data_IF_586567465637
#
_entry.id   IF_586567465637
#
_cell.length_a   1.000
_cell.length_b   1.000
_cell.length_c   1.000
_cell.angle_alpha   90.00
_cell.angle_beta   90.00
_cell.angle_gamma   90.00
#
_symmetry.space_group_name_H-M   'P 1'
#
loop_
_entity.id
_entity.type
_entity.pdbx_description
1 polymer ?
#
# COMPACT_ATOMS: atom_id res chain seq x y z
N UNK A 1 34.38 49.49 -21.22
CA UNK A 1 33.92 48.02 -21.11
C UNK A 1 33.72 47.98 -20.07
N UNK A 2 33.08 46.54 -19.75
CA UNK A 2 32.33 46.28 -18.53
C UNK A 2 31.00 47.16 -18.23
N UNK A 3 30.06 46.29 -18.45
CA UNK A 3 28.48 46.88 -17.74
C UNK A 3 28.54 45.85 -17.18
N UNK A 4 27.73 46.52 -16.09
CA UNK A 4 26.35 45.81 -14.48
C UNK A 4 25.60 45.14 -15.13
N UNK A 5 26.13 43.62 -14.08
CA UNK A 5 24.94 42.76 -14.30
C UNK A 5 23.78 43.04 -12.89
N UNK A 6 22.68 43.58 -13.08
CA UNK A 6 21.52 43.29 -12.29
C UNK A 6 21.25 42.11 -12.56
N UNK A 7 20.69 41.69 -10.46
CA UNK A 7 20.41 40.18 -10.10
C UNK A 7 19.16 40.84 -9.96
N UNK A 8 17.93 40.38 -11.38
CA UNK A 8 16.89 40.55 -11.23
C UNK A 8 15.81 39.03 -9.91
N UNK A 9 15.70 39.50 -8.77
CA UNK A 9 14.83 38.42 -8.38
C UNK A 9 13.36 38.85 -8.80
N UNK A 10 13.16 37.44 -9.15
CA UNK A 10 11.73 37.01 -9.59
C UNK A 10 10.67 36.84 -8.41
N UNK A 11 9.90 37.42 -8.22
CA UNK A 11 8.89 36.78 -7.12
C UNK A 11 8.09 35.62 -7.85
N UNK A 12 8.14 34.75 -7.38
CA UNK A 12 7.70 33.29 -7.81
C UNK A 12 6.19 33.50 -6.15
N UNK A 13 5.31 34.13 -6.00
CA UNK A 13 4.39 34.07 -5.27
C UNK A 13 3.15 34.39 -5.54
N UNK A 14 2.21 34.05 -6.91
CA UNK A 14 1.11 34.27 -7.37
C UNK A 14 0.42 32.80 -8.86
N UNK A 15 1.43 31.83 -8.77
CA UNK A 15 0.78 30.88 -9.74
C UNK A 15 0.14 29.18 -9.00
N UNK A 16 -0.07 29.22 -7.47
CA UNK A 16 -0.11 28.41 -7.03
C UNK A 16 -1.90 27.67 -7.25
N UNK A 17 -2.96 28.64 -7.47
CA UNK A 17 -3.92 28.71 -8.01
C UNK A 17 -4.14 27.92 -9.36
N UNK A 18 -3.40 28.27 -10.19
CA UNK A 18 -3.90 27.89 -12.17
C UNK A 18 -3.47 26.52 -12.30
N UNK A 19 -2.69 25.82 -11.26
CA UNK A 19 -1.19 24.56 -11.23
C UNK A 19 -2.55 23.39 -10.87
N UNK A 20 -3.38 23.81 -9.23
CA UNK A 20 -4.18 23.12 -8.60
C UNK A 20 -5.79 23.28 -9.21
N UNK A 21 -6.28 24.56 -10.71
CA UNK A 21 -7.20 24.40 -11.42
C UNK A 21 -7.13 22.90 -12.65
N UNK A 22 -5.69 23.33 -12.93
CA UNK A 22 -4.92 22.74 -14.55
C UNK A 22 -5.28 20.94 -13.98
N UNK A 23 -4.69 20.74 -12.99
CA UNK A 23 -4.75 19.40 -12.04
C UNK A 23 -6.49 18.68 -11.79
N UNK A 24 -7.09 19.51 -11.37
CA UNK A 24 -8.24 19.77 -11.38
C UNK A 24 -9.02 18.70 -12.98
N UNK A 25 -9.14 19.30 -13.60
CA UNK A 25 -9.44 19.59 -14.72
C UNK A 25 -8.76 18.17 -15.61
N UNK A 26 -8.00 18.40 -15.75
CA UNK A 26 -6.91 17.32 -15.87
C UNK A 26 -7.64 15.51 -15.55
N UNK A 27 -7.54 15.97 -13.90
CA UNK A 27 -8.29 14.48 -13.21
C UNK A 27 -9.46 14.37 -13.75
N UNK A 28 -10.55 15.13 -14.05
CA UNK A 28 -11.63 15.03 -14.55
C UNK A 28 -11.83 14.86 -16.04
N UNK A 29 -10.90 14.81 -16.90
CA UNK A 29 -11.02 14.44 -18.19
C UNK A 29 -10.50 12.80 -18.58
N UNK A 30 -9.65 12.81 -17.47
CA UNK A 30 -9.17 11.23 -17.67
C UNK A 30 -10.42 10.29 -17.05
N UNK A 31 -10.98 11.23 -15.81
CA UNK A 31 -12.05 10.21 -14.99
C UNK A 31 -13.33 9.51 -15.69
N UNK A 32 -13.74 10.40 -16.92
CA UNK A 32 -14.77 10.06 -17.63
C UNK A 32 -14.46 8.82 -18.49
N UNK A 33 -13.23 8.34 -19.11
CA UNK A 33 -13.20 6.82 -19.50
C UNK A 33 -13.72 6.04 -19.00
N UNK A 34 -14.04 5.16 -20.08
CA UNK A 34 -14.53 3.48 -19.51
C UNK A 34 -14.12 2.47 -18.74
N UNK A 35 -12.58 2.45 -19.25
CA UNK A 35 -11.87 1.71 -18.12
C UNK A 35 -10.68 2.90 -17.44
N UNK A 36 -10.86 4.08 -17.28
CA UNK A 36 -10.17 4.66 -16.54
C UNK A 36 -8.85 5.20 -17.20
N UNK A 37 -8.01 6.28 -16.89
CA UNK A 37 -6.67 5.78 -17.34
C UNK A 37 -5.68 5.83 -15.86
N UNK A 38 -4.51 5.21 -16.35
CA UNK A 38 -3.78 4.85 -14.93
C UNK A 38 -2.29 6.26 -15.29
N UNK A 39 -1.74 6.78 -14.27
CA UNK A 39 -0.94 7.54 -13.98
C UNK A 39 -1.29 9.21 -14.95
N UNK A 40 -1.90 9.79 -15.10
CA UNK A 40 -1.63 11.02 -15.74
C UNK A 40 -0.56 11.94 -15.04
N UNK A 41 -0.08 11.93 -16.03
CA UNK A 41 1.58 12.47 -16.12
C UNK A 41 1.57 14.32 -17.28
N UNK A 42 1.27 15.23 -16.28
CA UNK A 42 1.55 16.50 -17.42
C UNK A 42 2.83 16.36 -17.84
N UNK A 43 3.04 17.06 -18.87
CA UNK A 43 4.53 17.55 -19.41
C UNK A 43 4.73 18.79 -18.81
N UNK A 44 6.43 19.40 -18.75
CA UNK A 44 6.71 20.40 -18.01
C UNK A 44 6.00 21.34 -18.92
N UNK A 45 5.78 21.43 -19.86
CA UNK A 45 4.79 23.02 -20.64
C UNK A 45 3.46 23.22 -20.19
N UNK A 46 3.04 21.85 -19.32
CA UNK A 46 1.42 22.21 -18.68
C UNK A 46 0.54 21.58 -20.18
N UNK A 47 0.90 21.64 -21.55
CA UNK A 47 0.29 21.29 -22.61
C UNK A 47 -0.26 20.55 -22.96
N UNK A 48 0.66 19.06 -22.29
CA UNK A 48 0.13 17.95 -22.91
C UNK A 48 -0.04 16.93 -21.61
N UNK A 49 -1.25 15.83 -22.03
CA UNK A 49 -1.51 14.93 -20.91
C UNK A 49 -0.57 13.72 -21.35
N UNK A 50 0.21 12.96 -20.42
CA UNK A 50 0.59 11.52 -20.82
C UNK A 50 -0.24 10.87 -19.90
N UNK A 51 -0.67 9.26 -20.32
CA UNK A 51 -1.37 8.42 -19.66
C UNK A 51 -1.49 7.39 -20.62
N UNK A 52 -1.67 6.10 -19.30
CA UNK A 52 -1.83 5.33 -19.88
C UNK A 52 -3.01 4.36 -20.17
N UNK A 53 -3.92 4.08 -21.18
CA UNK A 53 -5.25 3.76 -21.40
C UNK A 53 -5.27 2.22 -21.91
N UNK A 54 -6.24 1.24 -21.01
CA UNK A 54 -6.04 -0.39 -21.55
C UNK A 54 -7.06 -0.64 -22.38
N UNK A 55 -7.06 -1.31 -23.74
CA UNK A 55 -8.03 -1.66 -24.63
C UNK A 55 -8.02 -3.51 -24.34
N UNK A 56 -8.65 -3.49 -23.98
CA UNK A 56 -9.39 -5.28 -23.66
C UNK A 56 -8.61 -5.92 -25.26
N UNK A 57 -8.69 -5.70 -26.11
CA UNK A 57 -7.85 -6.12 -27.46
C UNK A 57 -6.37 -6.29 -27.90
N UNK A 58 -6.07 -5.48 -27.17
CA UNK A 58 -4.57 -4.72 -27.89
C UNK A 58 -3.69 -3.97 -26.39
N UNK A 59 -4.08 -4.30 -25.05
CA UNK A 59 -3.42 -3.95 -23.97
C UNK A 59 -2.96 -2.26 -23.31
N UNK A 60 -2.26 -2.41 -22.79
CA UNK A 60 -1.41 -0.64 -22.73
C UNK A 60 -1.48 -0.07 -23.88
N UNK A 61 -1.86 0.56 -23.83
CA UNK A 61 -1.04 2.25 -24.43
C UNK A 61 -0.81 3.88 -23.91
N UNK A 62 0.78 4.49 -24.66
CA UNK A 62 0.87 5.29 -24.02
C UNK A 62 -0.04 6.33 -25.00
N UNK A 63 -1.03 7.18 -24.66
CA UNK A 63 -1.70 8.36 -24.48
C UNK A 63 -1.27 9.26 -24.32
N UNK A 64 -0.98 10.28 -26.00
CA UNK A 64 -1.23 11.83 -25.50
C UNK A 64 -1.89 12.32 -25.55
N UNK A 65 -2.41 13.65 -25.10
CA UNK A 65 -3.93 14.29 -25.22
C UNK A 65 -3.01 15.50 -25.10
N UNK A 66 -3.46 16.57 -26.14
CA UNK A 66 -3.73 18.25 -26.06
C UNK A 66 -3.74 18.64 -25.05
N UNK A 67 -3.60 19.95 -24.16
CA UNK A 67 -5.10 20.11 -23.16
C UNK A 67 -5.00 21.35 -23.79
N UNK A 68 -6.09 21.88 -24.61
CA UNK A 68 -6.13 22.73 -25.75
C UNK A 68 -5.36 24.31 -24.54
N UNK A 69 -4.98 25.42 -25.16
CA UNK A 69 -4.36 26.05 -24.12
C UNK A 69 -5.73 27.39 -23.49
N UNK A 70 -5.36 28.22 -22.86
CA UNK A 70 -6.49 28.66 -21.88
C UNK A 70 -7.51 28.77 -22.37
N UNK A 71 -7.70 29.24 -24.15
CA UNK A 71 -9.32 29.29 -24.13
C UNK A 71 -10.37 28.09 -23.81
N UNK A 72 -9.37 26.80 -24.10
CA UNK A 72 -10.19 25.50 -23.61
C UNK A 72 -10.56 25.37 -22.52
N UNK A 73 -10.13 26.10 -21.18
CA UNK A 73 -10.29 25.85 -20.03
C UNK A 73 -11.59 26.65 -19.93
N UNK A 74 -11.47 27.74 -20.47
CA UNK A 74 -12.68 28.68 -20.28
C UNK A 74 -14.12 27.88 -20.93
N UNK A 75 -14.11 27.32 -21.92
CA UNK A 75 -15.30 27.06 -23.04
C UNK A 75 -15.69 25.36 -22.14
N UNK A 76 -14.86 25.02 -20.97
CA UNK A 76 -15.53 23.83 -19.88
C UNK A 76 -16.69 24.25 -18.75
N UNK A 77 -16.24 25.99 -18.43
CA UNK A 77 -17.66 26.42 -17.33
C UNK A 77 -18.92 26.18 -17.97
N UNK A 78 -18.75 26.42 -19.59
CA UNK A 78 -19.99 27.15 -20.08
C UNK A 78 -20.75 25.83 -20.95
N UNK A 79 -20.64 24.75 -20.47
CA UNK A 79 -20.65 23.30 -20.98
C UNK A 79 -21.18 23.27 -22.63
N UNK A 80 -20.62 23.75 -23.32
CA UNK A 80 -20.24 23.71 -24.61
C UNK A 80 -19.30 22.96 -25.20
N UNK A 81 -20.08 21.85 -26.40
CA UNK A 81 -19.50 20.56 -26.48
C UNK A 81 -18.25 21.11 -26.96
N UNK A 82 -17.30 20.48 -26.11
CA UNK A 82 -15.61 20.44 -26.44
C UNK A 82 -15.30 20.13 -28.12
N UNK A 83 -14.67 20.86 -29.06
CA UNK A 83 -13.93 20.16 -29.96
C UNK A 83 -13.14 19.23 -30.28
N UNK A 84 -13.28 18.39 -31.22
CA UNK A 84 -13.48 17.30 -31.64
C UNK A 84 -11.73 16.92 -30.68
N UNK A 85 -11.86 16.46 -29.77
CA UNK A 85 -10.33 15.51 -29.32
C UNK A 85 -9.25 14.87 -30.21
N UNK A 86 -8.46 15.54 -30.39
CA UNK A 86 -7.47 15.06 -31.40
C UNK A 86 -6.40 14.33 -30.52
N UNK A 87 -6.69 12.93 -30.43
CA UNK A 87 -5.93 12.30 -28.64
C UNK A 87 -5.10 11.19 -29.98
N UNK A 88 -3.85 11.24 -29.87
CA UNK A 88 -2.83 10.40 -30.69
C UNK A 88 -2.25 9.36 -29.62
N UNK A 89 -2.48 8.46 -30.17
CA UNK A 89 -2.01 6.87 -29.52
C UNK A 89 -0.62 6.40 -30.36
N UNK A 90 0.19 6.45 -29.79
CA UNK A 90 1.61 6.10 -30.49
C UNK A 90 1.85 4.34 -29.69
N UNK A 91 1.90 3.43 -30.89
CA UNK A 91 2.64 1.99 -30.72
C UNK A 91 3.84 2.49 -29.69
N UNK A 92 4.07 2.19 -28.59
CA UNK A 92 5.16 2.31 -27.92
C UNK A 92 6.28 2.06 -28.82
N UNK A 93 7.46 2.32 -29.06
CA UNK A 93 8.82 1.67 -29.93
C UNK A 93 8.80 0.50 -28.95
N UNK A 94 9.45 -0.10 -29.99
CA UNK A 94 9.79 -1.74 -29.50
C UNK A 94 10.61 -1.51 -28.59
N UNK A 95 10.51 -1.79 -27.07
CA UNK A 95 11.21 -1.99 -26.04
C UNK A 95 11.93 -3.02 -26.12
N UNK A 96 13.33 -2.74 -25.51
CA UNK A 96 14.39 -3.71 -25.85
C UNK A 96 13.53 -5.05 -24.52
N UNK A 97 13.54 -6.41 -25.12
CA UNK A 97 12.60 -7.62 -25.26
C UNK A 97 13.04 -7.38 -23.66
N UNK A 98 12.06 -7.18 -22.65
CA UNK A 98 12.48 -7.22 -21.21
C UNK A 98 12.52 -8.85 -21.02
N UNK A 99 13.56 -8.73 -19.62
CA UNK A 99 14.23 -10.12 -19.81
C UNK A 99 13.67 -10.37 -17.90
N UNK A 100 12.35 -10.90 -18.00
CA UNK A 100 11.74 -10.75 -16.24
C UNK A 100 12.75 -11.57 -15.00
N UNK A 101 13.30 -12.51 -15.84
CA UNK A 101 14.40 -13.46 -14.85
C UNK A 101 15.53 -12.62 -14.64
N UNK A 102 15.64 -11.47 -14.92
CA UNK A 102 17.28 -10.43 -14.49
C UNK A 102 17.23 -9.38 -13.81
N UNK A 103 15.92 -8.73 -13.15
CA UNK A 103 15.09 -7.76 -12.64
C UNK A 103 14.01 -8.12 -11.43
N UNK A 104 13.93 -9.82 -11.13
CA UNK A 104 12.67 -9.78 -10.25
C UNK A 104 13.49 -9.42 -8.76
N UNK A 105 14.52 -9.50 -8.47
CA UNK A 105 15.00 -9.53 -7.62
C UNK A 105 15.80 -7.98 -7.32
N UNK A 106 15.79 -7.14 -6.84
CA UNK A 106 16.28 -5.94 -6.96
C UNK A 106 16.41 -4.93 -5.31
N UNK A 107 17.06 -5.51 -4.83
CA UNK A 107 17.13 -4.79 -3.31
C UNK A 107 17.77 -3.25 -3.18
N UNK A 108 16.76 -2.57 -3.02
CA UNK A 108 16.84 -1.15 -2.84
C UNK A 108 16.47 -0.19 -1.63
N UNK A 109 16.25 -1.09 -0.51
CA UNK A 109 15.61 -0.71 0.64
C UNK A 109 15.82 -1.24 1.87
N UNK A 110 15.77 -0.70 2.88
CA UNK A 110 16.46 -0.90 4.33
C UNK A 110 15.43 -0.02 5.21
N UNK A 111 15.14 -0.66 6.27
CA UNK A 111 14.79 -0.01 7.56
C UNK A 111 14.68 -0.93 8.55
N UNK A 112 14.35 -0.07 9.81
CA UNK A 112 13.98 -0.75 11.26
C UNK A 112 13.08 0.47 11.41
N UNK A 113 11.58 -1.03 11.86
CA UNK A 113 10.15 0.05 12.08
C UNK A 113 9.56 -0.77 13.45
N UNK A 114 9.49 0.02 14.79
CA UNK A 114 9.17 -0.26 15.53
C UNK A 114 7.41 -0.10 15.29
N UNK A 115 6.97 -1.58 15.64
CA UNK A 115 5.59 -1.97 15.31
C UNK A 115 4.70 -2.24 17.41
N UNK A 116 3.74 -1.95 17.52
CA UNK A 116 3.30 -1.62 18.66
C UNK A 116 4.20 -2.51 19.64
N UNK A 117 4.21 -3.53 19.77
CA UNK A 117 5.07 -4.29 20.90
C UNK A 117 6.63 -5.44 19.59
N UNK A 118 6.57 -5.31 18.97
CA UNK A 118 7.67 -5.71 17.30
C UNK A 118 8.74 -4.70 17.09
N UNK A 119 9.63 -5.03 17.21
CA UNK A 119 10.75 -4.10 16.53
C UNK A 119 11.54 -5.27 15.48
N UNK A 120 11.28 -4.24 13.76
CA UNK A 120 11.43 -5.42 12.28
C UNK A 120 12.83 -4.46 11.86
N UNK A 121 13.04 -5.42 11.86
CA UNK A 121 14.50 -5.05 10.64
C UNK A 121 14.42 -5.30 9.42
N UNK A 122 14.39 -4.70 8.28
CA UNK A 122 14.50 -5.15 7.21
C UNK A 122 15.12 -5.08 6.19
N UNK A 123 14.84 -5.76 4.90
CA UNK A 123 15.76 -4.99 3.22
C UNK A 123 14.35 -5.91 2.32
N UNK A 124 14.42 -4.99 1.82
CA UNK A 124 13.19 -4.76 0.42
C UNK A 124 13.98 -4.54 -1.00
N UNK A 125 13.39 -5.41 -1.69
CA UNK A 125 13.23 -5.52 -2.91
C UNK A 125 12.04 -5.43 -4.25
N UNK A 126 11.97 -4.79 -5.06
CA UNK A 126 11.03 -5.04 -5.81
C UNK A 126 11.65 -4.82 -7.36
N UNK A 127 10.86 -5.66 -7.97
CA UNK A 127 10.97 -5.45 -9.48
C UNK A 127 10.84 -4.41 -10.28
N UNK A 128 10.98 -3.77 -11.30
CA UNK A 128 11.31 -2.53 -11.85
C UNK A 128 9.53 -2.48 -11.88
N UNK A 129 8.57 -2.98 -12.35
CA UNK A 129 7.66 -3.27 -12.67
C UNK A 129 6.73 -2.85 -11.54
N UNK A 130 7.20 -3.31 -10.22
CA UNK A 130 6.53 -3.43 -8.47
C UNK A 130 5.43 -4.50 -8.76
N UNK A 131 5.61 -5.31 -9.71
CA UNK A 131 4.62 -6.91 -9.52
C UNK A 131 5.14 -7.75 -8.60
N UNK A 132 6.32 -8.04 -8.22
CA UNK A 132 6.81 -8.70 -7.55
C UNK A 132 7.66 -8.25 -6.41
N UNK A 133 7.33 -8.02 -5.46
CA UNK A 133 8.12 -7.49 -4.03
C UNK A 133 8.87 -8.48 -2.55
N UNK A 134 10.00 -8.73 -2.51
CA UNK A 134 10.64 -9.13 -1.55
C UNK A 134 10.59 -8.70 -0.54
N UNK A 135 10.29 -8.60 0.77
CA UNK A 135 11.30 -8.26 1.98
C UNK A 135 11.33 -9.43 3.18
N UNK A 136 12.45 -9.27 3.36
CA UNK A 136 13.26 -10.28 4.67
C UNK A 136 13.60 -9.36 5.40
N UNK A 137 14.09 -10.24 6.75
CA UNK A 137 14.67 -9.53 8.07
C UNK A 137 13.94 -10.26 9.28
N UNK A 138 14.72 -9.40 10.13
CA UNK A 138 14.56 -10.04 11.57
C UNK A 138 13.17 -8.98 12.19
N UNK A 139 12.70 -9.53 13.52
CA UNK A 139 11.72 -9.05 14.63
C UNK A 139 12.05 -9.40 15.84
N UNK A 140 11.81 -8.54 16.70
CA UNK A 140 12.02 -8.74 17.83
C UNK A 140 11.03 -8.12 18.73
N UNK A 141 10.18 -9.33 19.29
CA UNK A 141 8.81 -9.08 20.19
C UNK A 141 9.35 -8.14 22.04
N UNK A 142 9.07 -6.87 21.72
CA UNK A 142 9.55 -6.37 23.03
C UNK A 142 9.08 -7.12 24.14
N UNK A 143 7.58 -7.43 24.69
CA UNK A 143 7.14 -7.58 25.46
C UNK A 143 7.58 -9.54 26.26
N UNK A 144 7.84 -10.18 25.25
CA UNK A 144 8.63 -11.74 24.98
C UNK A 144 9.99 -12.32 25.09
N UNK A 145 10.86 -10.49 24.68
CA UNK A 145 12.24 -10.80 24.70
C UNK A 145 12.17 -11.73 23.71
N UNK A 146 11.95 -12.03 22.55
CA UNK A 146 11.85 -13.09 21.30
C UNK A 146 12.36 -12.68 20.17
N UNK A 147 12.91 -13.31 20.01
CA UNK A 147 13.75 -12.70 18.54
C UNK A 147 13.15 -13.44 17.50
N UNK A 148 13.06 -13.18 15.72
CA UNK A 148 13.24 -13.93 15.15
C UNK A 148 13.31 -13.71 13.32
N UNK A 149 12.74 -14.40 12.64
CA UNK A 149 13.26 -13.88 11.53
C UNK A 149 12.06 -14.10 10.36
N UNK A 150 11.57 -13.02 9.33
CA UNK A 150 10.16 -13.63 8.50
C UNK A 150 10.87 -12.98 7.13
N UNK A 151 10.21 -13.47 6.42
CA UNK A 151 10.05 -13.19 4.47
C UNK A 151 8.73 -13.16 3.79
N UNK A 152 8.51 -12.24 3.72
CA UNK A 152 7.26 -12.16 2.48
C UNK A 152 7.66 -11.79 1.33
N UNK A 153 7.20 -12.44 0.25
CA UNK A 153 6.84 -12.38 -0.86
C UNK A 153 5.76 -12.01 -1.29
N UNK A 154 5.75 -11.09 -2.21
CA UNK A 154 4.03 -10.46 -2.75
C UNK A 154 4.12 -10.71 -4.14
N UNK A 155 3.12 -11.01 -4.95
CA UNK A 155 3.09 -10.94 -6.24
C UNK A 155 1.74 -10.23 -6.04
N UNK A 156 1.83 -8.85 -7.32
CA UNK A 156 0.58 -7.98 -7.51
C UNK A 156 0.44 -7.80 -8.90
N UNK A 157 1.24 -8.81 -10.02
CA UNK A 157 1.08 -8.81 -10.92
C UNK A 157 -0.49 -9.48 -11.46
N UNK A 158 -1.64 -9.97 -10.85
CA UNK A 158 -2.79 -10.39 -10.76
C UNK A 158 -3.92 -9.61 -9.88
N UNK A 159 -4.91 -9.95 -10.09
CA UNK A 159 -5.76 -9.79 -9.18
C UNK A 159 -6.87 -10.81 -8.35
N UNK A 160 -6.80 -11.34 -7.12
CA UNK A 160 -6.17 -10.83 -6.28
C UNK A 160 -4.92 -10.82 -5.93
N UNK A 161 -4.20 -9.41 -5.24
CA UNK A 161 -2.32 -10.23 -5.06
C UNK A 161 -2.33 -11.28 -3.98
N UNK A 162 -1.43 -11.84 -4.68
CA UNK A 162 -1.05 -12.48 -3.76
C UNK A 162 0.31 -12.34 -2.61
N UNK A 163 0.34 -13.05 -1.61
CA UNK A 163 1.34 -12.66 -0.93
C UNK A 163 1.98 -14.17 -0.17
N UNK A 164 2.91 -14.54 -0.09
CA UNK A 164 3.54 -15.84 0.38
C UNK A 164 4.24 -14.93 1.90
N UNK A 165 4.23 -15.54 3.29
CA UNK A 165 4.50 -15.24 4.26
C UNK A 165 5.06 -15.98 5.24
N UNK A 166 6.23 -16.44 5.62
CA UNK A 166 7.15 -17.11 5.91
C UNK A 166 7.56 -16.36 7.68
N UNK A 167 7.72 -17.03 8.62
CA UNK A 167 7.90 -16.45 10.08
C UNK A 167 8.53 -17.39 11.03
N UNK A 168 9.46 -17.53 11.70
CA UNK A 168 10.24 -18.10 12.87
C UNK A 168 10.66 -17.18 13.88
N UNK A 169 10.32 -17.32 14.93
CA UNK A 169 9.93 -17.02 16.18
C UNK A 169 10.67 -17.58 17.32
N UNK A 170 11.49 -17.61 18.38
CA UNK A 170 11.84 -18.37 19.53
C UNK A 170 11.02 -17.50 20.71
N UNK A 171 9.73 -18.17 21.29
CA UNK A 171 8.91 -17.65 22.46
C UNK A 171 9.65 -18.46 23.54
N UNK A 172 9.52 -17.17 24.45
CA UNK A 172 9.38 -17.34 26.34
C UNK A 172 8.79 -17.04 27.06
N UNK A 173 7.30 -17.33 26.75
CA UNK A 173 6.50 -16.63 27.91
C UNK A 173 6.59 -17.77 28.90
N UNK A 174 7.00 -16.79 29.92
CA UNK A 174 6.77 -17.42 31.65
C UNK A 174 7.39 -18.41 31.67
N UNK A 175 8.80 -18.45 31.63
CA UNK A 175 10.16 -19.96 31.54
C UNK A 175 9.71 -20.92 30.89
N UNK A 176 9.00 -20.66 30.25
CA UNK A 176 8.88 -22.26 29.01
C UNK A 176 9.02 -21.75 27.48
N UNK A 177 10.41 -22.09 26.94
CA UNK A 177 10.75 -21.92 25.82
C UNK A 177 10.29 -22.57 24.49
N UNK A 178 9.88 -22.12 23.57
CA UNK A 178 9.48 -22.63 21.97
C UNK A 178 9.77 -21.99 20.88
N UNK A 179 10.05 -22.81 19.88
CA UNK A 179 9.79 -22.24 18.90
C UNK A 179 8.65 -22.52 18.05
N UNK A 180 8.37 -20.89 17.38
CA UNK A 180 7.67 -21.27 16.64
C UNK A 180 7.68 -21.08 15.32
N UNK A 181 7.05 -21.58 14.02
CA UNK A 181 7.48 -21.28 12.65
C UNK A 181 6.00 -21.12 11.95
N UNK A 182 6.14 -20.02 10.92
CA UNK A 182 4.50 -20.09 10.20
C UNK A 182 5.05 -20.36 9.21
N UNK A 183 4.46 -20.68 7.80
CA UNK A 183 3.84 -20.22 6.63
C UNK A 183 2.57 -20.08 6.06
N UNK A 184 2.37 -19.40 5.20
CA UNK A 184 0.68 -18.79 4.88
C UNK A 184 1.05 -18.37 3.75
N UNK A 185 -0.04 -18.26 3.04
CA UNK A 185 -0.31 -17.74 1.72
C UNK A 185 -1.75 -16.83 2.00
N UNK A 186 -1.58 -15.58 1.18
CA UNK A 186 -2.83 -14.49 1.72
C UNK A 186 -2.97 -13.88 -0.37
N UNK A 187 -4.46 -14.07 -0.04
CA UNK A 187 -4.66 -13.04 -1.25
C UNK A 187 -5.39 -11.93 -0.78
N UNK A 188 -5.35 -10.66 -1.37
CA UNK A 188 -5.65 -9.76 -0.85
C UNK A 188 -6.12 -8.96 -2.27
N UNK A 189 -7.43 -7.94 -2.38
CA UNK A 189 -8.28 -7.59 -2.97
C UNK A 189 -8.37 -6.14 -2.65
N UNK A 190 -7.19 -5.26 -3.31
CA UNK A 190 -7.31 -3.96 -2.62
C UNK A 190 -8.05 -3.17 -3.65
N UNK A 191 -9.46 -2.31 -3.79
CA UNK A 191 -10.02 -1.32 -4.17
C UNK A 191 -10.11 0.09 -4.00
N UNK A 192 -9.70 0.55 -4.94
CA UNK A 192 -9.49 2.16 -4.67
C UNK A 192 -11.32 2.50 -4.97
N UNK A 193 -12.09 3.07 -4.32
CA UNK A 193 -12.88 3.22 -4.05
C UNK A 193 -13.16 4.90 -4.38
N UNK A 194 -12.22 5.57 -4.44
CA UNK A 194 -12.53 7.34 -4.43
C UNK A 194 -12.93 7.27 -6.12
N UNK A 195 -14.04 8.01 -5.77
CA UNK A 195 -14.85 9.05 -7.20
C UNK A 195 -14.45 10.63 -7.18
N UNK A 196 -13.96 11.25 -5.85
CA UNK A 196 -13.74 12.32 -6.11
C UNK A 196 -11.80 12.75 -5.92
N UNK A 197 -11.32 13.99 -6.09
CA UNK A 197 -9.89 13.97 -5.95
C UNK A 197 -9.56 14.53 -4.30
N UNK A 198 -11.02 15.17 -3.38
CA UNK A 198 -10.65 15.28 -2.48
C UNK A 198 -10.64 14.28 -1.11
N UNK A 199 -10.97 12.99 -1.45
CA UNK A 199 -11.14 12.15 -0.52
C UNK A 199 -10.40 10.91 -1.31
N UNK A 200 -9.63 10.23 -0.76
CA UNK A 200 -8.93 8.75 -0.95
C UNK A 200 -10.15 7.84 -0.49
N UNK A 201 -10.66 6.81 -0.75
CA UNK A 201 -11.62 5.68 -0.40
C UNK A 201 -11.11 4.76 -0.93
N UNK A 202 -10.72 3.68 0.08
CA UNK A 202 -9.87 2.55 -0.35
C UNK A 202 -9.99 1.44 0.71
N UNK A 203 -10.81 -0.06 -0.25
CA UNK A 203 -11.03 -0.96 0.97
C UNK A 203 -10.36 -2.18 0.05
N UNK A 204 -9.74 -3.02 1.47
CA UNK A 204 -8.78 -3.95 1.40
C UNK A 204 -9.26 -5.35 1.50
N UNK A 205 -9.53 -6.07 1.19
CA UNK A 205 -10.17 -7.30 1.76
C UNK A 205 -9.13 -8.24 1.62
N UNK A 206 -8.80 -8.95 2.33
CA UNK A 206 -7.77 -10.58 2.77
C UNK A 206 -8.05 -11.40 3.54
N UNK A 207 -7.84 -12.17 2.96
CA UNK A 207 -7.72 -13.93 3.32
C UNK A 207 -6.67 -14.74 3.30
N UNK A 208 -6.31 -14.94 4.71
CA UNK A 208 -5.02 -15.83 4.50
C UNK A 208 -4.99 -17.78 5.34
N UNK A 209 -4.50 -17.97 4.56
CA UNK A 209 -4.30 -19.80 5.09
C UNK A 209 -2.65 -19.74 5.29
N UNK A 210 -2.56 -20.73 5.87
CA UNK A 210 -1.47 -21.18 6.44
C UNK A 210 -1.26 -22.33 7.38
N UNK A 211 -0.17 -22.99 7.64
CA UNK A 211 0.34 -23.69 8.38
C UNK A 211 1.64 -22.85 9.89
N UNK A 212 0.82 -23.45 11.01
CA UNK A 212 1.75 -22.79 12.10
C UNK A 212 2.48 -24.20 13.19
N UNK A 213 3.83 -24.18 13.13
CA UNK A 213 4.52 -25.62 13.92
C UNK A 213 5.38 -24.37 15.18
N UNK A 214 4.72 -25.24 16.57
CA UNK A 214 4.96 -25.19 17.80
C UNK A 214 5.76 -26.30 17.98
N UNK A 215 7.28 -25.80 18.15
CA UNK A 215 8.33 -26.95 18.62
C UNK A 215 8.65 -26.74 19.94
N UNK A 216 8.38 -27.24 21.20
CA UNK A 216 9.62 -26.81 22.07
C UNK A 216 10.70 -26.76 22.79
N UNK A 217 11.43 -26.39 23.35
CA UNK A 217 12.92 -25.84 23.23
C UNK A 217 12.79 -26.89 23.87
N UNK A 218 14.64 -27.52 23.74
CA UNK A 218 15.07 -28.65 24.18
C UNK A 218 15.30 -28.34 26.02
N UNK A 219 15.00 -29.41 26.68
CA UNK A 219 14.87 -29.07 28.00
C UNK A 219 13.71 -28.04 28.66
N UNK A 220 12.82 -27.78 27.83
CA UNK A 220 11.50 -26.69 28.27
C UNK A 220 10.60 -27.56 29.20
N UNK A 221 10.03 -27.58 29.66
CA UNK A 221 8.68 -28.18 30.56
C UNK A 221 7.55 -28.08 29.54
N UNK A 222 7.70 -27.42 28.63
CA UNK A 222 6.45 -26.90 27.79
C UNK A 222 5.45 -28.23 26.64
N UNK A 223 4.84 -28.45 27.23
CA UNK A 223 3.83 -29.74 26.66
C UNK A 223 2.81 -29.02 25.74
N UNK A 224 2.73 -29.12 24.59
CA UNK A 224 1.69 -28.58 23.35
C UNK A 224 0.79 -30.01 23.60
N UNK A 225 -0.49 -29.34 23.35
CA UNK A 225 -2.00 -30.42 23.14
C UNK A 225 -1.62 -31.03 21.41
N UNK A 226 -0.54 -30.44 20.78
CA UNK A 226 -0.41 -31.65 19.54
C UNK A 226 1.27 -32.12 19.62
N UNK A 227 1.32 -33.12 19.09
CA UNK A 227 2.87 -33.66 19.07
C UNK A 227 3.03 -32.38 18.45
N UNK A 228 4.38 -31.80 19.25
CA UNK A 228 5.48 -30.68 18.85
C UNK A 228 5.80 -30.88 17.56
N UNK A 229 5.52 -31.96 16.37
CA UNK A 229 5.65 -31.96 14.91
C UNK A 229 4.82 -31.88 14.08
N UNK A 230 3.54 -31.85 14.30
CA UNK A 230 2.28 -31.72 13.27
C UNK A 230 2.00 -30.29 13.47
N UNK A 231 1.75 -29.55 11.98
CA UNK A 231 1.53 -28.27 11.27
C UNK A 231 -0.04 -28.41 11.97
N UNK A 232 -0.10 -27.09 12.82
CA UNK A 232 -1.41 -26.53 12.95
C UNK A 232 -1.76 -26.12 11.96
N UNK A 233 -3.49 -25.94 11.23
CA UNK A 233 -3.35 -24.39 10.42
C UNK A 233 -4.15 -23.43 10.79
N UNK A 234 -3.51 -22.56 10.03
CA UNK A 234 -3.50 -21.12 10.18
C UNK A 234 -4.80 -20.28 9.49
N UNK A 235 -5.71 -19.57 9.72
CA UNK A 235 -7.21 -19.16 9.05
C UNK A 235 -7.34 -17.82 9.76
N UNK A 236 -6.81 -16.91 8.88
CA UNK A 236 -7.08 -15.32 8.93
C UNK A 236 -8.01 -14.35 8.19
N UNK A 237 -8.97 -13.99 8.06
CA UNK A 237 -9.85 -12.85 7.23
C UNK A 237 -9.46 -11.20 7.72
N UNK A 238 -9.53 -10.67 6.74
CA UNK A 238 -9.25 -9.37 7.66
C UNK A 238 -10.05 -8.43 6.38
N UNK A 239 -10.98 -7.34 6.94
CA UNK A 239 -11.35 -6.16 6.02
C UNK A 239 -10.99 -4.74 6.76
N UNK A 240 -10.18 -4.25 5.86
CA UNK A 240 -10.10 -2.75 6.02
C UNK A 240 -10.37 -1.13 4.74
N UNK A 241 -10.83 -0.93 5.89
CA UNK A 241 -11.62 0.35 5.20
C UNK A 241 -10.94 1.34 5.24
N UNK A 242 -10.47 2.59 4.22
CA UNK A 242 -9.98 3.43 4.73
C UNK A 242 -10.72 4.61 3.77
N UNK A 243 -10.90 6.05 4.70
CA UNK A 243 -11.47 7.10 3.75
C UNK A 243 -10.74 8.49 4.60
N UNK A 244 -9.63 8.55 3.70
CA UNK A 244 -8.47 9.95 4.45
C UNK A 244 -8.74 11.04 3.27
N UNK A 245 -8.74 12.41 3.95
CA UNK A 245 -8.35 13.37 2.96
C UNK A 245 -6.74 13.65 3.19
N UNK A 246 -6.23 13.72 2.01
CA UNK A 246 -4.95 14.04 1.71
C UNK A 246 -4.83 15.47 2.34
N UNK A 247 -3.49 15.24 2.80
CA UNK A 247 -2.97 16.94 3.19
C UNK A 247 -2.37 17.31 2.27
N UNK A 248 -1.33 18.44 2.09
CA UNK A 248 -1.19 19.47 1.49
C UNK A 248 0.24 19.00 0.71
N UNK A 249 0.43 18.62 -0.56
CA UNK A 249 1.88 18.48 -1.21
C UNK A 249 2.90 18.30 -0.09
N UNK A 250 3.45 17.22 0.05
CA UNK A 250 4.65 17.42 1.49
C UNK A 250 3.98 17.19 2.23
N UNK A 251 2.64 16.72 3.03
CA UNK A 251 2.70 16.38 4.32
C UNK A 251 2.08 14.63 4.18
N UNK A 252 3.03 14.25 4.82
CA UNK A 252 2.96 13.09 5.03
C UNK A 252 1.82 12.01 5.62
N UNK A 253 1.28 13.30 6.75
CA UNK A 253 -0.11 12.63 7.43
C UNK A 253 -1.33 13.20 6.84
N UNK A 254 -2.21 12.27 6.59
CA UNK A 254 -3.68 13.56 6.30
C UNK A 254 -4.19 14.21 7.25
N UNK A 255 -4.69 14.73 6.77
CA UNK A 255 -5.63 16.44 7.32
C UNK A 255 -6.56 15.89 8.01
N UNK A 256 -7.57 14.93 7.72
CA UNK A 256 -8.99 14.02 8.01
C UNK A 256 -8.96 12.65 7.66
N UNK A 257 -9.53 11.98 8.87
CA UNK A 257 -10.13 10.71 7.94
C UNK A 257 -10.04 10.09 9.41
N UNK A 258 -10.70 8.90 8.53
CA UNK A 258 -10.45 7.45 9.46
C UNK A 258 -10.53 6.28 8.84
N UNK A 259 -9.85 5.55 9.08
CA UNK A 259 -9.74 4.24 9.44
C UNK A 259 -10.27 3.27 10.20
N UNK A 260 -10.91 2.48 9.48
CA UNK A 260 -11.36 1.09 10.23
C UNK A 260 -11.18 -0.81 9.65
N UNK A 261 -10.19 -0.97 10.14
CA UNK A 261 -9.98 -2.37 10.52
C UNK A 261 -10.48 -3.55 11.04
N UNK A 262 -10.82 -4.66 10.74
CA UNK A 262 -11.55 -5.40 11.45
C UNK A 262 -10.93 -7.04 11.30
N UNK A 263 -11.13 -7.86 11.47
CA UNK A 263 -10.72 -9.03 11.08
C UNK A 263 -11.05 -10.16 11.87
N UNK A 264 -10.59 -11.47 11.83
CA UNK A 264 -10.79 -12.92 12.55
C UNK A 264 -9.15 -13.68 12.59
N UNK A 265 -8.93 -14.24 13.15
CA UNK A 265 -7.94 -15.11 13.50
C UNK A 265 -8.28 -16.37 14.02
N UNK A 266 -8.28 -17.63 13.47
CA UNK A 266 -8.38 -18.34 14.77
C UNK A 266 -6.59 -19.00 15.06
N UNK A 267 -6.79 -18.74 16.30
CA UNK A 267 -5.47 -19.22 17.37
C UNK A 267 -5.45 -20.37 17.77
N UNK A 268 -4.29 -20.45 17.84
CA UNK A 268 -4.13 -22.17 18.87
C UNK A 268 -3.39 -21.54 20.05
N UNK A 269 -4.20 -21.57 20.74
CA UNK A 269 -3.41 -21.64 22.38
C UNK A 269 -2.93 -22.74 22.51
N UNK A 270 -1.83 -23.50 22.95
CA UNK A 270 -0.81 -24.52 23.58
C UNK A 270 -1.37 -25.18 24.37
N UNK A 271 -2.29 -24.85 25.61
CA UNK A 271 -2.62 -25.35 26.59
C UNK A 271 -3.93 -25.47 26.50
N UNK A 272 -4.76 -25.72 25.49
CA UNK A 272 -6.36 -25.87 25.58
C UNK A 272 -6.60 -27.20 24.84
N UNK A 273 -7.25 -28.11 25.35
CA UNK A 273 -7.96 -29.69 25.02
C UNK A 273 -8.41 -29.66 23.27
N UNK A 274 -7.97 -30.13 21.87
CA UNK A 274 -8.57 -29.80 21.16
C UNK A 274 -9.66 -29.90 20.94
N UNK A 275 -10.81 -30.10 21.36
CA UNK A 275 -12.36 -29.42 21.32
C UNK A 275 -12.90 -28.35 21.57
N UNK A 276 -11.66 -27.54 22.27
CA UNK A 276 -11.80 -25.76 22.73
C UNK A 276 -10.72 -25.27 22.05
N UNK A 277 -10.60 -25.86 20.60
CA UNK A 277 -9.12 -24.49 20.34
C UNK A 277 -9.81 -24.06 19.22
N UNK A 278 -11.00 -24.29 18.39
CA UNK A 278 -11.46 -23.37 17.20
C UNK A 278 -12.32 -22.98 17.42
N UNK A 279 -11.23 -21.37 18.34
CA UNK A 279 -12.19 -20.35 19.02
C UNK A 279 -11.09 -19.40 17.45
N UNK A 280 -12.19 -18.80 17.38
CA UNK A 280 -12.08 -17.06 16.15
C UNK A 280 -11.64 -16.24 17.02
N UNK A 281 -10.79 -15.43 17.17
CA UNK A 281 -9.87 -14.31 18.01
C UNK A 281 -11.11 -13.52 16.87
N UNK A 282 -11.72 -12.43 17.01
CA UNK A 282 -11.93 -10.41 16.89
C UNK A 282 -11.50 -9.91 16.98
N UNK A 283 -11.01 -9.10 16.26
CA UNK A 283 -10.37 -7.65 16.77
C UNK A 283 -11.16 -6.79 15.33
N UNK A 284 -11.06 -5.74 16.17
CA UNK A 284 -11.13 -3.97 15.62
C UNK A 284 -10.76 -3.67 16.22
N UNK A 285 -10.17 -2.03 14.90
CA UNK A 285 -9.36 -1.29 15.46
C UNK A 285 -9.69 0.01 14.28
N UNK A 286 -10.05 1.19 15.26
CA UNK A 286 -10.75 2.30 14.75
C UNK A 286 -9.57 3.58 14.90
N UNK A 287 -9.37 4.19 13.67
CA UNK A 287 -8.08 5.26 13.74
C UNK A 287 -9.08 6.92 13.19
N UNK A 288 -8.95 7.76 13.38
CA UNK A 288 -9.32 9.07 13.10
C UNK A 288 -7.83 10.10 13.46
N UNK A 289 -8.19 10.37 11.99
CA UNK A 289 -6.70 11.48 11.93
C UNK A 289 -7.59 12.83 12.01
N UNK A 290 -6.84 14.01 13.16
CA UNK A 290 -7.53 15.24 13.06
C UNK A 290 -6.33 15.90 12.52
N UNK A 291 -6.46 17.14 12.30
CA UNK A 291 -5.80 18.29 11.72
C UNK A 291 -4.68 18.69 13.45
N UNK A 292 -3.50 18.64 12.74
CA UNK A 292 -2.59 19.29 14.07
C UNK A 292 -2.97 20.32 14.44
N UNK A 293 -2.13 20.92 15.31
CA UNK A 293 -2.51 22.10 16.10
C UNK A 293 -1.39 23.00 15.24
N UNK A 294 -0.17 22.80 14.36
CA UNK A 294 0.82 23.49 13.58
C UNK A 294 0.39 22.66 12.27
N UNK A 295 1.09 23.39 11.29
CA UNK A 295 1.10 23.47 9.95
C UNK A 295 1.79 21.81 9.56
N UNK A 296 1.21 20.70 9.00
CA UNK A 296 1.81 19.64 8.50
C UNK A 296 1.83 18.62 9.80
N UNK A 297 1.20 18.95 10.55
CA UNK A 297 0.50 17.72 11.81
C UNK A 297 -0.47 17.53 11.81
N UNK A 298 -1.11 16.44 12.30
CA UNK A 298 -1.94 15.49 12.51
C UNK A 298 -2.22 14.92 14.05
N UNK A 299 -3.26 15.03 14.50
CA UNK A 299 -3.56 14.10 15.99
C UNK A 299 -4.19 12.79 15.37
N UNK A 300 -4.00 11.92 15.73
CA UNK A 300 -4.09 10.33 15.96
C UNK A 300 -4.52 10.02 16.59
N UNK A 301 -5.98 9.37 17.02
CA UNK A 301 -6.97 8.91 17.59
C UNK A 301 -6.99 7.53 17.55
N UNK A 302 -6.58 6.59 18.38
CA UNK A 302 -6.52 4.98 17.91
C UNK A 302 -7.47 3.98 19.18
N UNK A 303 -8.77 3.45 18.27
CA UNK A 303 -8.87 2.53 19.56
C UNK A 303 -8.97 1.21 18.69
N UNK A 304 -8.58 0.32 19.21
CA UNK A 304 -8.73 -1.42 19.31
C UNK A 304 -9.46 -2.00 20.42
N UNK A 305 -9.77 -3.06 19.97
CA UNK A 305 -10.54 -3.89 20.91
C UNK A 305 -10.17 -5.37 20.29
N UNK A 306 -9.92 -6.29 20.96
CA UNK A 306 -9.63 -7.90 20.66
C UNK A 306 -10.99 -8.61 21.76
N UNK A 307 -11.62 -9.45 20.69
CA UNK A 307 -12.76 -10.38 21.44
C UNK A 307 -12.13 -11.98 21.47
N UNK A 308 -11.99 -12.66 22.36
CA UNK A 308 -11.57 -14.21 22.33
C UNK A 308 -12.28 -14.75 22.46
#
# INVERSE_FOLDING_TARGET
MEGSEEILSVDVSENSGADEALSSVTARRVARRRWGAERPLPSQDGRTLYFVEYNSTQGQFLCKMELGGEEALLTFETGHSAAEEKITCKTAPPEKEWKPGRHVINFHSWGILPEDTDIKAFVRSDNILGTVQLETGALYEVNEKSPGAFTRLTFTGIRPNLSLNTQYRYRSPASDPFHQATVSLQGQLPMNLSRSSIWKHSLNLSAQGGLLWTIPAKGSGYSTAFPAELPQPLITGQLQWQLVRPGPYRSLTPRFGWAARTGCSQVFLPDQPLRNQNKFNGWGALRFYLPGAAPRNSLQFAAAAEYR
#
